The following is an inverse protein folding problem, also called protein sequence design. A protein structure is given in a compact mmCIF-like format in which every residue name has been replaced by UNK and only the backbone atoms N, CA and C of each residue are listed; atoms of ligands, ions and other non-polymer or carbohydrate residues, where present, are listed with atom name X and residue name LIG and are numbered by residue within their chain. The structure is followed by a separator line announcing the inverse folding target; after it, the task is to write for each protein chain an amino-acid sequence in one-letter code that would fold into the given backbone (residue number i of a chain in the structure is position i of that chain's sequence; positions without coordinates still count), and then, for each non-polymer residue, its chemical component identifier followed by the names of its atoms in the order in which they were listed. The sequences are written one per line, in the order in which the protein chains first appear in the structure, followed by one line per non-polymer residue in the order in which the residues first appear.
data_IF_047429130367
#
_entry.id   IF_047429130367
#
_cell.length_a   1.000
_cell.length_b   1.000
_cell.length_c   1.000
_cell.angle_alpha   90.00
_cell.angle_beta   90.00
_cell.angle_gamma   90.00
#
_symmetry.space_group_name_H-M   'P 1'
#
loop_
_entity.id
_entity.type
_entity.pdbx_description
1 polymer ?
#
# COMPACT_ATOMS: atom_id res chain seq x y z
N UNK A 1 46.54 8.02 -19.42
CA UNK A 1 45.48 7.16 -19.91
C UNK A 1 45.03 6.66 -18.74
N UNK A 2 43.58 7.40 -18.23
CA UNK A 2 42.77 7.77 -17.45
C UNK A 2 42.14 6.46 -17.03
N UNK A 3 42.55 6.25 -15.78
CA UNK A 3 42.15 5.36 -14.39
C UNK A 3 40.95 4.44 -14.92
N UNK A 4 41.11 3.25 -14.71
CA UNK A 4 39.98 1.97 -15.01
C UNK A 4 39.91 1.67 -13.29
N UNK A 5 39.48 2.60 -12.36
CA UNK A 5 39.19 2.87 -11.03
C UNK A 5 38.04 3.14 -10.93
N UNK A 6 37.33 4.20 -12.32
CA UNK A 6 36.33 4.51 -12.02
C UNK A 6 35.26 3.71 -12.48
N UNK A 7 34.85 2.89 -13.39
CA UNK A 7 34.39 1.43 -13.60
C UNK A 7 33.96 0.80 -12.80
N UNK A 8 34.69 0.74 -11.19
CA UNK A 8 33.94 0.01 -10.02
C UNK A 8 33.66 0.43 -9.28
N UNK A 9 33.05 2.12 -9.52
CA UNK A 9 32.77 2.68 -8.19
C UNK A 9 31.15 2.88 -8.80
N UNK A 10 30.64 2.69 -9.97
CA UNK A 10 29.70 2.67 -10.47
C UNK A 10 28.43 1.14 -10.35
N UNK A 11 29.73 0.13 -10.12
CA UNK A 11 28.54 -1.24 -10.32
C UNK A 11 28.10 -1.53 -7.97
N UNK A 12 28.34 -0.49 -7.31
CA UNK A 12 27.70 -0.42 -5.77
C UNK A 12 26.87 0.13 -5.29
N UNK A 13 26.46 1.40 -6.29
CA UNK A 13 24.83 1.86 -5.65
C UNK A 13 24.11 1.23 -6.34
N UNK A 14 23.54 -0.15 -6.14
CA UNK A 14 22.39 -0.49 -6.22
C UNK A 14 21.78 0.03 -5.57
N UNK A 15 20.40 0.99 -5.99
CA UNK A 15 19.43 0.92 -5.47
C UNK A 15 19.01 -0.45 -4.59
N UNK A 16 19.10 -0.46 -3.36
CA UNK A 16 18.66 -1.74 -2.91
C UNK A 16 16.74 -1.05 -2.70
N UNK A 17 16.52 -1.84 -3.74
CA UNK A 17 15.00 -1.64 -3.82
C UNK A 17 14.25 -2.35 -2.62
N UNK A 18 13.71 -1.67 -1.85
CA UNK A 18 12.94 -1.43 -0.44
C UNK A 18 12.15 -3.03 -0.88
N UNK A 19 12.31 -3.62 0.16
CA UNK A 19 11.21 -4.97 0.57
C UNK A 19 9.95 -4.14 0.92
N UNK A 20 9.05 -4.82 -0.06
CA UNK A 20 7.52 -4.10 0.13
C UNK A 20 6.83 -5.26 0.24
N UNK A 21 5.87 -5.16 1.19
CA UNK A 21 4.44 -5.88 1.49
C UNK A 21 3.35 -4.84 1.93
N UNK A 22 2.33 -5.65 0.81
CA UNK A 22 1.25 -4.67 0.67
C UNK A 22 -0.38 -5.37 1.33
N UNK A 23 -1.25 -4.97 1.54
CA UNK A 23 -2.23 -5.09 1.63
C UNK A 23 -3.41 -3.99 1.08
N UNK A 24 -4.44 -4.69 0.41
CA UNK A 24 -5.35 -4.18 -0.54
C UNK A 24 -6.16 -4.34 -1.05
N UNK A 25 -7.32 -3.99 -1.08
CA UNK A 25 -9.11 -4.57 -1.15
C UNK A 25 -9.59 -5.52 0.08
N UNK A 26 -10.43 -6.07 -0.12
CA UNK A 26 -11.23 -6.89 1.04
C UNK A 26 -10.28 -7.73 1.53
N UNK A 27 -8.38 -7.92 1.40
CA UNK A 27 -7.96 -9.12 1.93
C UNK A 27 -6.66 -9.77 1.05
N UNK A 28 -6.86 -8.90 0.02
CA UNK A 28 -5.41 -9.45 -0.54
C UNK A 28 -3.93 -8.73 -0.18
N UNK A 29 -3.21 -9.69 0.41
CA UNK A 29 -2.34 -9.58 0.80
C UNK A 29 -0.91 -9.80 -0.33
N UNK A 30 -0.44 -9.18 -0.39
CA UNK A 30 1.18 -9.49 -1.16
C UNK A 30 2.31 -9.17 -0.03
N UNK A 31 2.85 -10.22 0.21
CA UNK A 31 4.08 -10.44 1.05
C UNK A 31 5.42 -10.21 0.55
N UNK A 32 6.35 -10.44 1.57
CA UNK A 32 7.61 -9.69 0.96
C UNK A 32 8.09 -10.84 -0.32
N UNK A 33 7.82 -12.15 -0.40
CA UNK A 33 8.31 -12.71 -1.24
C UNK A 33 7.54 -12.99 -2.68
N UNK A 34 6.61 -11.99 -2.70
CA UNK A 34 5.79 -11.51 -3.68
C UNK A 34 4.75 -12.34 -3.89
N UNK A 35 4.51 -13.26 -3.87
CA UNK A 35 3.01 -14.09 -4.48
C UNK A 35 2.00 -13.78 -3.55
N UNK A 36 0.67 -13.06 -4.30
CA UNK A 36 -0.37 -12.49 -4.08
C UNK A 36 -1.49 -13.79 -3.26
N UNK A 37 -1.57 -13.46 -2.28
CA UNK A 37 -3.06 -14.41 -1.77
C UNK A 37 -4.31 -13.61 -1.15
N UNK A 38 -5.48 -14.32 -0.86
CA UNK A 38 -6.42 -13.62 -0.59
C UNK A 38 -6.53 -13.87 1.33
N UNK A 39 -7.42 -13.38 2.17
CA UNK A 39 -7.72 -13.58 3.26
C UNK A 39 -9.05 -12.84 3.78
N UNK A 40 -10.04 -13.87 3.58
CA UNK A 40 -11.23 -13.17 4.17
C UNK A 40 -11.28 -13.27 5.45
N UNK A 41 -11.45 -12.01 6.40
CA UNK A 41 -11.68 -12.22 7.47
C UNK A 41 -12.02 -10.72 8.17
N UNK A 42 -12.66 -10.69 9.37
CA UNK A 42 -13.27 -9.08 9.56
C UNK A 42 -12.28 -9.51 11.40
N UNK A 43 -10.88 -10.50 11.49
CA UNK A 43 -10.62 -10.05 12.58
C UNK A 43 -9.27 -9.62 12.51
N UNK A 44 -8.55 -9.37 13.93
CA UNK A 44 -7.14 -8.46 13.76
C UNK A 44 -6.25 -9.56 13.35
N UNK A 45 -5.67 -9.04 12.25
CA UNK A 45 -4.09 -9.55 12.44
C UNK A 45 -3.12 -9.00 12.30
N UNK A 46 -2.19 -9.76 12.65
CA UNK A 46 -0.54 -8.86 12.47
C UNK A 46 -0.35 -8.81 11.07
N UNK A 47 -0.03 -7.55 10.38
CA UNK A 47 0.74 -7.69 9.42
C UNK A 47 1.79 -8.04 9.07
N UNK A 48 2.91 -7.39 10.11
CA UNK A 48 4.23 -7.90 9.56
C UNK A 48 4.24 -7.58 11.66
N UNK A 49 5.23 -8.04 12.02
CA UNK A 49 5.85 -8.33 13.39
C UNK A 49 7.81 -8.61 13.27
N UNK A 50 8.92 -7.25 13.78
CA UNK A 50 9.87 -8.18 13.83
C UNK A 50 10.32 -7.50 14.73
N UNK A 51 12.04 -7.27 15.03
CA UNK A 51 13.11 -6.95 16.18
C UNK A 51 14.08 -6.59 15.28
N UNK A 52 14.66 -5.38 15.04
CA UNK A 52 16.08 -4.85 14.65
C UNK A 52 16.57 -4.12 15.74
N UNK A 53 17.58 -4.35 16.00
CA UNK A 53 18.84 -3.63 17.07
C UNK A 53 17.88 -3.44 18.01
N UNK A 54 17.06 -4.04 19.20
CA UNK A 54 16.47 -4.09 19.90
C UNK A 54 15.09 -3.17 19.55
N UNK A 55 15.21 -2.68 18.18
CA UNK A 55 13.74 -1.55 18.12
C UNK A 55 12.72 -2.82 17.77
N UNK A 56 11.63 -2.93 18.42
CA UNK A 56 10.41 -3.65 17.96
C UNK A 56 9.53 -3.00 17.44
N UNK A 57 9.23 -3.61 15.99
CA UNK A 57 8.16 -2.80 14.83
C UNK A 57 6.88 -4.18 14.38
N UNK A 58 5.59 -3.47 15.11
CA UNK A 58 4.33 -4.09 14.57
C UNK A 58 3.30 -3.87 14.36
N UNK A 59 3.03 -4.08 13.29
CA UNK A 59 1.66 -3.52 12.20
C UNK A 59 0.23 -4.35 12.42
N UNK A 60 -0.19 -4.12 12.98
CA UNK A 60 -1.90 -4.89 13.65
C UNK A 60 -2.65 -4.39 12.46
N UNK A 61 -3.76 -5.05 11.74
CA UNK A 61 -4.49 -4.60 10.95
C UNK A 61 -5.93 -5.21 11.23
N UNK A 62 -7.37 -4.36 11.50
CA UNK A 62 -8.54 -4.99 11.45
C UNK A 62 -9.91 -4.64 9.70
N UNK A 63 -10.40 -5.40 9.41
CA UNK A 63 -10.99 -5.33 8.53
C UNK A 63 -12.69 -4.90 8.98
N UNK A 64 -13.67 -3.77 8.53
CA UNK A 64 -14.41 -3.94 8.33
C UNK A 64 -15.52 -4.81 7.87
N UNK A 65 -16.77 -4.84 7.96
CA UNK A 65 -17.78 -5.69 6.82
C UNK A 65 -18.01 -5.38 5.78
N UNK A 66 -17.39 -4.05 5.12
CA UNK A 66 -17.62 -3.26 4.19
C UNK A 66 -15.93 -3.78 3.54
N UNK A 67 -15.09 -4.49 3.93
CA UNK A 67 -14.06 -5.28 3.37
C UNK A 67 -12.40 -4.37 3.53
N UNK A 68 -12.64 -2.52 4.30
CA UNK A 68 -11.77 -1.96 4.19
C UNK A 68 -10.93 -2.64 5.35
N UNK A 69 -9.78 -1.57 5.95
CA UNK A 69 -9.20 -1.95 6.88
C UNK A 69 -10.08 -0.19 7.91
N UNK A 70 -10.85 -0.75 8.88
CA UNK A 70 -11.32 -0.06 9.96
C UNK A 70 -10.17 0.57 11.19
N UNK A 71 -9.62 -0.42 11.54
CA UNK A 71 -8.67 -0.45 12.46
C UNK A 71 -7.52 -0.75 12.28
N UNK A 72 -5.88 -0.29 12.50
CA UNK A 72 -4.83 -0.45 11.94
C UNK A 72 -3.86 0.56 13.05
N UNK A 73 -3.03 -0.69 13.66
CA UNK A 73 -2.34 -0.13 14.77
C UNK A 73 -0.58 0.08 14.50
N UNK A 74 0.20 0.82 14.37
CA UNK A 74 1.47 0.64 14.19
C UNK A 74 2.12 0.94 15.31
N UNK A 75 3.00 0.25 15.79
CA UNK A 75 4.03 0.24 16.98
C UNK A 75 5.01 -0.30 16.69
N UNK A 76 5.90 1.19 17.05
CA UNK A 76 8.02 1.66 16.49
C UNK A 76 7.80 1.65 17.81
N UNK A 77 8.88 1.08 18.23
CA UNK A 77 9.55 1.31 19.50
C UNK A 77 8.86 1.49 20.92
N UNK A 78 7.73 0.84 20.70
CA UNK A 78 6.45 1.37 21.84
C UNK A 78 5.63 2.53 21.99
N UNK A 79 5.63 3.35 21.02
CA UNK A 79 5.11 4.31 20.14
C UNK A 79 3.99 3.29 19.72
N UNK A 80 3.13 3.53 19.93
CA UNK A 80 1.25 3.34 19.36
C UNK A 80 0.84 4.39 18.76
N UNK A 81 0.54 3.88 17.39
CA UNK A 81 0.25 5.37 16.43
C UNK A 81 -0.79 4.66 15.68
N UNK A 82 -2.15 4.85 15.98
CA UNK A 82 -3.42 4.41 15.40
C UNK A 82 -4.04 4.99 14.31
N UNK A 83 -4.56 4.20 13.39
CA UNK A 83 -5.59 4.53 11.77
C UNK A 83 -6.86 4.15 12.30
N UNK A 84 -7.87 5.32 12.48
CA UNK A 84 -9.62 4.56 12.75
C UNK A 84 -10.03 5.69 12.10
N UNK A 85 -11.30 5.62 11.19
CA UNK A 85 -12.11 7.01 11.78
C UNK A 85 -11.45 7.99 10.11
N UNK A 86 -10.66 7.22 9.59
CA UNK A 86 -9.93 8.85 8.68
C UNK A 86 -9.06 9.40 9.45
N UNK A 87 -8.76 9.67 11.04
CA UNK A 87 -7.77 10.08 11.63
C UNK A 87 -6.25 9.09 12.16
N UNK A 88 -5.56 10.23 12.27
CA UNK A 88 -4.34 9.24 13.28
C UNK A 88 -4.41 9.83 14.84
N UNK A 89 -3.90 8.63 15.10
CA UNK A 89 -3.57 9.13 16.83
C UNK A 89 -2.41 8.44 16.98
N UNK A 90 -1.85 9.33 17.94
CA UNK A 90 0.14 8.69 18.34
C UNK A 90 -0.21 8.71 19.88
N UNK A 91 -0.07 7.86 20.52
CA UNK A 91 0.03 7.48 22.18
C UNK A 91 -1.09 7.90 22.64
N UNK A 92 -2.22 7.51 21.71
CA UNK A 92 -3.83 7.57 22.83
C UNK A 92 -4.06 8.86 23.10
N UNK A 93 -3.41 9.95 22.38
CA UNK A 93 -3.55 11.19 21.98
C UNK A 93 -4.96 11.76 21.50
N UNK A 94 -5.40 12.96 21.68
CA UNK A 94 -6.62 13.63 20.20
C UNK A 94 -5.61 12.52 18.83
N UNK A 95 -6.53 12.94 18.34
CA UNK A 95 -6.38 12.92 16.72
C UNK A 95 -5.05 14.52 16.55
N UNK A 96 -4.07 13.54 15.73
CA UNK A 96 -3.20 14.54 15.19
C UNK A 96 -3.46 15.18 14.08
N UNK A 97 -3.10 16.51 13.93
CA UNK A 97 -2.55 17.39 12.70
C UNK A 97 -1.30 16.77 11.73
N UNK A 98 -1.40 16.81 10.18
CA UNK A 98 -0.43 16.42 9.26
C UNK A 98 0.35 17.73 9.24
N UNK A 99 1.65 18.07 8.48
CA UNK A 99 2.93 16.88 9.12
C UNK A 99 2.41 16.71 10.96
N UNK A 100 3.28 15.64 11.12
CA UNK A 100 3.12 15.09 12.31
C UNK A 100 4.72 14.58 12.46
N UNK A 101 5.34 15.23 13.87
CA UNK A 101 6.65 14.77 14.55
C UNK A 101 6.26 14.68 15.53
N UNK A 102 7.35 13.54 15.88
CA UNK A 102 7.46 12.34 17.11
C UNK A 102 9.06 12.24 17.26
N UNK A 103 9.67 11.91 18.52
CA UNK A 103 10.92 11.37 18.36
C UNK A 103 11.33 10.38 17.83
N UNK A 104 10.27 9.20 17.14
CA UNK A 104 11.05 8.46 16.63
C UNK A 104 10.22 8.07 15.50
N UNK A 105 9.82 9.17 15.00
CA UNK A 105 8.49 8.60 13.54
C UNK A 105 8.28 10.34 13.47
N UNK A 106 8.03 10.14 11.74
CA UNK A 106 7.42 11.35 10.60
C UNK A 106 6.50 11.02 10.48
N UNK A 107 5.34 11.65 10.42
CA UNK A 107 3.92 11.33 9.76
C UNK A 107 3.41 12.56 8.90
N UNK A 108 3.21 12.56 7.27
CA UNK A 108 3.18 13.66 6.35
C UNK A 108 2.50 13.63 5.17
N UNK A 109 1.72 13.90 4.75
CA UNK A 109 1.63 14.04 3.31
C UNK A 109 2.05 12.96 2.24
N UNK A 110 1.76 12.15 1.39
CA UNK A 110 2.56 11.55 0.42
C UNK A 110 1.45 11.33 -0.89
N UNK A 111 1.54 12.45 -1.76
CA UNK A 111 0.67 12.18 -2.63
C UNK A 111 -0.78 12.29 -2.56
N UNK A 112 -1.49 11.12 -2.85
CA UNK A 112 -3.01 10.90 -2.31
C UNK A 112 -2.53 10.21 -1.03
N UNK A 113 -1.69 9.80 -0.55
CA UNK A 113 -1.51 9.02 0.67
C UNK A 113 -1.18 9.41 1.88
N UNK A 114 -1.03 9.14 2.97
CA UNK A 114 -0.36 9.49 4.02
C UNK A 114 0.58 8.50 4.34
N UNK A 115 2.32 8.65 4.92
CA UNK A 115 3.37 8.05 4.80
C UNK A 115 3.87 8.32 6.33
N UNK A 116 4.24 7.26 7.10
CA UNK A 116 5.05 7.44 8.20
C UNK A 116 6.07 6.83 7.78
N UNK A 117 7.68 7.75 8.52
CA UNK A 117 8.96 7.40 8.07
C UNK A 117 9.05 6.75 9.82
N UNK A 118 10.22 5.70 10.06
CA UNK A 118 10.68 5.87 11.34
C UNK A 118 11.86 6.54 10.81
N UNK A 119 12.50 7.14 12.17
CA UNK A 119 13.81 7.74 12.65
C UNK A 119 14.37 6.29 13.13
N UNK A 120 14.20 5.46 13.29
CA UNK A 120 14.85 4.55 13.88
C UNK A 120 15.16 2.92 13.47
N UNK A 121 14.30 3.06 12.43
CA UNK A 121 14.16 1.87 11.34
C UNK A 121 14.10 2.56 9.90
N UNK A 122 14.25 1.34 9.29
CA UNK A 122 14.80 1.84 7.87
C UNK A 122 13.36 1.16 7.41
N UNK A 123 12.39 1.83 8.03
CA UNK A 123 10.75 1.17 7.70
C UNK A 123 9.83 2.44 7.69
N UNK A 124 9.17 2.44 6.37
CA UNK A 124 8.22 3.02 6.14
C UNK A 124 6.88 2.41 5.97
N UNK A 125 5.85 3.32 6.92
CA UNK A 125 4.44 2.54 6.65
C UNK A 125 3.52 3.74 6.02
N UNK A 126 2.91 3.27 4.41
CA UNK A 126 2.31 4.16 3.76
C UNK A 126 0.66 3.69 3.54
N UNK A 127 -0.29 4.50 3.36
CA UNK A 127 -1.54 3.98 3.49
C UNK A 127 -2.46 5.04 2.69
N UNK A 128 -3.42 4.64 2.18
CA UNK A 128 -4.62 5.33 1.36
C UNK A 128 -5.75 5.40 2.27
N UNK A 129 -6.34 6.81 2.78
CA UNK A 129 -7.69 6.60 3.61
C UNK A 129 -9.22 7.17 2.41
N UNK A 130 -9.68 6.07 2.27
CA UNK A 130 -11.08 6.20 1.61
C UNK A 130 -12.52 6.79 2.25
N UNK A 131 -13.63 6.94 2.12
CA UNK A 131 -14.85 6.92 2.51
C UNK A 131 -15.06 5.30 3.29
N UNK A 132 -14.99 5.29 4.50
CA UNK A 132 -15.42 4.13 5.39
C UNK A 132 -14.43 3.31 5.45
N UNK A 133 -12.92 3.80 5.62
CA UNK A 133 -11.74 3.09 6.25
C UNK A 133 -10.30 3.39 5.04
N UNK A 134 -9.65 2.99 5.13
CA UNK A 134 -8.39 2.52 4.13
C UNK A 134 -8.33 1.13 3.10
N UNK A 135 -8.51 1.69 1.96
CA UNK A 135 -8.50 0.67 1.25
C UNK A 135 -7.10 0.14 0.57
N UNK A 136 -5.91 0.52 0.80
CA UNK A 136 -4.60 -0.28 0.67
C UNK A 136 -3.48 0.52 2.03
N UNK A 137 -2.95 -0.23 1.64
CA UNK A 137 -1.55 -0.27 3.34
C UNK A 137 -0.53 -0.82 2.83
N UNK A 138 0.79 -0.13 2.70
CA UNK A 138 1.98 -1.04 2.58
C UNK A 138 3.59 -0.48 3.76
N UNK A 139 4.02 -1.65 3.20
CA UNK A 139 5.25 -1.28 4.10
C UNK A 139 6.46 -1.67 3.47
N UNK A 140 7.38 -0.59 3.34
CA UNK A 140 8.74 -0.28 2.73
C UNK A 140 9.97 -0.67 3.80
N UNK A 141 10.89 -1.87 3.73
CA UNK A 141 11.69 -2.50 4.34
C UNK A 141 13.28 -2.35 4.16
N UNK A 142 14.38 -1.92 4.62
CA UNK A 142 15.52 -1.84 3.91
C UNK A 142 16.27 -3.60 4.55
N UNK A 143 15.24 -4.04 5.51
CA UNK A 143 15.81 -4.83 5.93
C UNK A 143 15.20 -6.80 5.86
N UNK A 144 16.17 -7.64 5.97
CA UNK A 144 15.62 -8.93 5.43
C UNK A 144 15.98 -10.17 6.35
N UNK A 145 15.21 -10.05 7.54
CA UNK A 145 15.38 -11.33 8.41
C UNK A 145 14.25 -11.06 9.97
N UNK A 146 13.70 -12.37 9.61
CA UNK A 146 12.60 -12.74 10.50
C UNK A 146 11.48 -12.00 10.90
N UNK A 147 10.88 -11.71 9.16
CA UNK A 147 9.64 -11.00 9.73
C UNK A 147 8.55 -12.19 9.73
N UNK A 148 7.56 -11.75 10.87
CA UNK A 148 6.67 -12.04 11.29
C UNK A 148 4.86 -12.12 10.82
N UNK A 149 3.60 -12.85 10.69
CA UNK A 149 2.85 -12.25 10.30
C UNK A 149 2.01 -12.67 8.77
N UNK A 150 1.56 -11.66 8.03
CA UNK A 150 1.00 -11.86 7.16
C UNK A 150 1.96 -11.80 5.96
N UNK A 151 2.84 -10.80 6.15
CA UNK A 151 3.99 -10.20 4.99
C UNK A 151 5.09 -11.06 5.78
N UNK A 152 5.00 -12.32 6.56
CA UNK A 152 6.32 -13.12 6.27
C UNK A 152 6.60 -14.37 5.72
N UNK A 153 7.08 -15.44 5.46
CA UNK A 153 7.54 -16.55 5.31
C UNK A 153 6.77 -17.55 5.29
N UNK A 154 6.13 -17.57 6.86
CA UNK A 154 5.44 -18.59 7.41
C UNK A 154 3.88 -18.16 7.82
N UNK A 155 3.03 -18.53 6.95
CA UNK A 155 1.40 -17.80 7.09
C UNK A 155 1.02 -19.10 8.12
N UNK A 156 1.10 -18.94 9.55
CA UNK A 156 0.20 -19.82 10.34
C UNK A 156 -1.20 -18.94 10.81
N UNK A 157 -1.88 -19.47 9.95
CA UNK A 157 -3.32 -19.40 9.95
C UNK A 157 -4.29 -20.41 11.02
N UNK A 158 -3.82 -20.28 12.38
CA UNK A 158 -4.36 -21.01 12.78
C UNK A 158 -5.79 -20.39 12.76
N UNK A 159 -6.80 -21.37 12.30
CA UNK A 159 -8.23 -21.42 12.18
C UNK A 159 -8.78 -21.76 13.59
N UNK A 160 -8.43 -21.02 14.88
CA UNK A 160 -9.07 -20.85 16.22
C UNK A 160 -10.24 -20.21 15.60
N UNK A 161 -11.11 -21.07 15.67
CA UNK A 161 -12.91 -19.95 15.74
C UNK A 161 -12.50 -18.75 16.74
N UNK A 162 -12.57 -17.88 17.13
CA UNK A 162 -12.10 -16.88 17.83
C UNK A 162 -13.54 -16.27 18.35
N UNK A 163 -13.73 -16.34 19.69
CA UNK A 163 -15.60 -16.54 19.97
C UNK A 163 -16.38 -15.71 19.41
N UNK A 164 -15.71 -14.17 18.80
CA UNK A 164 -15.67 -13.29 18.36
C UNK A 164 -15.89 -12.60 17.23
N UNK A 165 -15.11 -13.23 16.31
CA UNK A 165 -14.53 -12.71 14.85
C UNK A 165 -14.81 -14.09 13.88
N UNK A 166 -14.84 -13.86 12.26
CA UNK A 166 -14.68 -14.94 11.44
C UNK A 166 -13.90 -15.09 10.46
N UNK A 167 -13.14 -16.11 10.53
CA UNK A 167 -12.13 -16.29 8.87
C UNK A 167 -12.96 -17.14 8.15
N UNK A 168 -13.51 -16.94 6.89
CA UNK A 168 -13.64 -17.34 6.09
C UNK A 168 -12.49 -18.23 4.70
N UNK A 169 -12.92 -19.28 4.42
CA UNK A 169 -12.92 -19.96 3.11
C UNK A 169 -12.92 -19.07 1.72
N UNK A 170 -11.47 -18.82 1.20
CA UNK A 170 -11.62 -18.19 0.08
C UNK A 170 -12.33 -18.47 -1.41
N UNK A 171 -14.08 -17.49 -1.21
CA UNK A 171 -14.66 -17.70 -2.60
C UNK A 171 -14.31 -17.30 -3.98
N UNK A 172 -14.05 -17.91 -4.74
CA UNK A 172 -13.82 -17.28 -6.03
C UNK A 172 -15.05 -17.55 -7.30
N UNK A 173 -15.56 -16.13 -7.63
CA UNK A 173 -16.72 -16.40 -8.54
C UNK A 173 -16.43 -15.85 -9.40
N UNK A 174 -16.68 -15.96 -10.69
CA UNK A 174 -16.24 -15.64 -12.29
C UNK A 174 -16.89 -14.08 -11.79
N UNK A 175 -16.49 -13.25 -12.27
CA UNK A 175 -16.47 -11.33 -12.26
C UNK A 175 -15.68 -11.23 -13.63
N UNK A 176 -16.78 -10.70 -14.39
CA UNK A 176 -16.35 -9.58 -15.68
C UNK A 176 -15.48 -9.17 -16.01
N UNK A 177 -15.24 -8.01 -14.92
CA UNK A 177 -14.10 -6.59 -14.70
C UNK A 177 -12.79 -8.09 -14.71
N UNK A 178 -12.78 -8.38 -13.60
CA UNK A 178 -11.17 -9.17 -13.51
C UNK A 178 -11.28 -10.25 -14.46
N UNK A 179 -11.79 -10.51 -15.22
CA UNK A 179 -11.52 -11.04 -16.84
C UNK A 179 -11.30 -10.20 -17.78
N UNK A 180 -11.79 -8.84 -18.00
CA UNK A 180 -11.77 -8.07 -18.65
C UNK A 180 -10.57 -7.26 -18.73
N UNK A 181 -10.11 -6.79 -17.42
CA UNK A 181 -9.10 -6.10 -16.77
C UNK A 181 -7.69 -7.32 -17.47
N UNK A 182 -7.59 -8.79 -17.24
CA UNK A 182 -6.83 -9.44 -17.20
C UNK A 182 -6.53 -9.87 -18.89
N UNK A 183 -7.26 -9.76 -19.54
CA UNK A 183 -7.03 -9.78 -21.56
C UNK A 183 -6.11 -8.66 -21.65
N UNK A 184 -6.06 -7.64 -20.77
CA UNK A 184 -5.41 -6.67 -21.47
C UNK A 184 -3.83 -6.29 -20.73
N UNK A 185 -3.53 -7.49 -19.92
CA UNK A 185 -1.94 -7.80 -18.61
C UNK A 185 -1.15 -8.38 -19.42
N UNK A 186 -2.04 -9.22 -20.21
CA UNK A 186 -1.18 -10.21 -20.80
C UNK A 186 0.34 -10.29 -21.44
N UNK A 187 0.53 -8.90 -21.57
CA UNK A 187 2.23 -8.36 -21.99
C UNK A 187 2.87 -8.59 -20.99
N UNK A 188 2.20 -8.00 -19.72
CA UNK A 188 3.31 -8.08 -18.72
C UNK A 188 2.74 -8.90 -17.42
N UNK A 189 1.83 -9.85 -17.37
CA UNK A 189 1.48 -10.46 -16.13
C UNK A 189 1.66 -12.54 -16.42
N UNK A 190 1.73 -12.36 -17.94
CA UNK A 190 1.69 -13.88 -18.55
C UNK A 190 1.62 -15.25 -17.59
N UNK A 191 2.57 -15.41 -16.72
CA UNK A 191 2.59 -16.50 -16.30
C UNK A 191 1.93 -16.33 -14.77
N UNK A 192 1.31 -15.60 -14.18
CA UNK A 192 0.81 -15.01 -13.36
C UNK A 192 -0.60 -14.82 -13.13
N UNK A 193 -1.29 -14.54 -14.26
CA UNK A 193 -2.52 -14.39 -14.76
C UNK A 193 -3.97 -15.47 -14.33
N UNK A 194 -3.47 -16.54 -14.06
CA UNK A 194 -4.48 -17.08 -13.37
C UNK A 194 -4.62 -16.97 -11.83
N UNK A 195 -3.71 -16.93 -11.51
CA UNK A 195 -3.56 -16.24 -9.70
C UNK A 195 -3.95 -15.35 -9.60
N UNK A 196 -3.64 -14.14 -10.46
CA UNK A 196 -4.11 -13.18 -10.08
C UNK A 196 -5.53 -13.17 -10.43
N UNK A 197 -6.45 -13.53 -11.37
CA UNK A 197 -7.81 -13.36 -11.86
C UNK A 197 -8.10 -14.17 -10.55
N UNK A 198 -7.86 -15.37 -9.90
CA UNK A 198 -8.70 -15.81 -8.83
C UNK A 198 -8.71 -14.77 -7.56
N UNK A 199 -7.16 -14.36 -7.30
CA UNK A 199 -7.74 -13.28 -6.53
C UNK A 199 -8.16 -11.99 -6.28
N UNK A 200 -8.20 -11.17 -7.66
CA UNK A 200 -9.80 -10.36 -7.87
C UNK A 200 -10.90 -11.18 -7.64
N UNK A 201 -11.17 -12.53 -7.85
CA UNK A 201 -12.50 -12.82 -8.21
C UNK A 201 -12.22 -12.84 -6.77
N UNK A 202 -11.82 -13.21 -5.45
CA UNK A 202 -12.16 -13.63 -4.14
C UNK A 202 -11.96 -12.13 -3.34
N UNK A 203 -11.69 -11.19 -4.04
CA UNK A 203 -11.51 -9.86 -3.11
C UNK A 203 -12.52 -9.16 -3.81
N UNK A 204 -13.26 -9.21 -4.81
CA UNK A 204 -14.63 -8.64 -4.94
C UNK A 204 -16.20 -9.31 -4.77
N UNK A 205 -15.82 -10.34 -4.27
CA UNK A 205 -16.52 -11.80 -3.94
C UNK A 205 -17.96 -10.65 -2.38
N UNK A 206 -19.06 -10.78 -2.52
CA UNK A 206 -19.59 -9.74 -1.75
C UNK A 206 -19.29 -8.51 -1.40
N UNK A 207 -18.47 -8.08 -2.21
CA UNK A 207 -18.03 -6.58 -2.35
C UNK A 207 -18.14 -5.75 -3.40
N UNK A 208 -19.15 -6.03 -4.49
CA UNK A 208 -19.26 -5.92 -6.03
C UNK A 208 -19.69 -4.28 -5.92
N UNK A 209 -20.21 -4.09 -5.16
CA UNK A 209 -20.61 -2.36 -4.94
C UNK A 209 -19.44 -1.59 -4.28
N UNK A 210 -18.75 -1.94 -3.78
CA UNK A 210 -17.68 -1.45 -2.99
C UNK A 210 -16.28 -0.94 -4.06
N UNK A 211 -16.35 0.33 -4.60
CA UNK A 211 -15.45 0.50 -5.88
C UNK A 211 -14.11 0.72 -5.24
N UNK A 212 -14.07 0.93 -3.60
CA UNK A 212 -12.67 1.08 -3.15
C UNK A 212 -12.11 -0.31 -3.06
N UNK A 213 -12.75 -1.01 -2.85
CA UNK A 213 -12.08 -2.67 -2.95
C UNK A 213 -11.98 -2.97 -4.15
N UNK A 214 -12.94 -3.09 -5.35
CA UNK A 214 -11.60 -3.58 -6.20
C UNK A 214 -11.30 -2.65 -7.23
N UNK A 215 -11.15 -1.41 -7.40
CA UNK A 215 -10.56 -0.28 -7.63
C UNK A 215 -8.81 -0.05 -6.92
N UNK A 216 -8.76 -0.42 -5.68
CA UNK A 216 -7.68 -0.48 -5.01
C UNK A 216 -6.78 -2.24 -5.70
N UNK A 217 -7.76 -3.13 -5.85
CA UNK A 217 -6.71 -3.81 -6.59
C UNK A 217 -6.50 -3.95 -8.07
N UNK A 218 -7.42 -2.97 -8.89
CA UNK A 218 -6.87 -3.11 -9.77
C UNK A 218 -5.61 -1.99 -10.38
N UNK A 219 -5.78 -0.81 -9.41
CA UNK A 219 -4.19 -0.23 -9.64
C UNK A 219 -3.31 -0.57 -9.02
N UNK A 220 -3.10 -1.44 -7.86
CA UNK A 220 -2.26 -2.19 -8.06
C UNK A 220 -1.65 -3.27 -9.13
N UNK A 221 -2.42 -3.94 -9.58
CA UNK A 221 -2.20 -5.02 -10.95
C UNK A 221 -1.55 -3.80 -11.61
N UNK A 222 -2.12 -2.60 -12.09
CA UNK A 222 -1.81 -1.90 -13.22
C UNK A 222 -0.55 -1.25 -12.78
N UNK A 223 -0.14 -1.22 -11.86
CA UNK A 223 1.15 -0.44 -11.40
C UNK A 223 2.33 -1.55 -11.25
N UNK A 224 1.73 -2.64 -11.41
CA UNK A 224 2.88 -3.68 -11.49
C UNK A 224 3.13 -4.22 -13.03
N UNK A 225 2.32 -3.66 -14.09
CA UNK A 225 2.55 -3.79 -15.44
C UNK A 225 3.74 -2.09 -16.04
N UNK A 226 3.74 -1.52 -15.05
CA UNK A 226 4.07 -0.50 -14.93
C UNK A 226 3.64 0.88 -16.11
N UNK A 227 3.96 2.20 -16.32
CA UNK A 227 3.43 3.38 -16.66
C UNK A 227 3.97 3.05 -18.57
N UNK A 228 4.58 1.97 -19.12
CA UNK A 228 5.04 1.93 -19.97
C UNK A 228 3.76 1.04 -21.10
N UNK A 229 3.32 0.00 -20.30
CA UNK A 229 2.11 -0.60 -20.56
C UNK A 229 0.96 -0.26 -21.14
N UNK A 230 0.02 -0.38 -21.86
CA UNK A 230 -1.02 -0.29 -22.55
C UNK A 230 -1.62 -0.19 -21.87
N UNK A 231 -2.26 -1.03 -21.13
CA UNK A 231 -3.04 -1.13 -20.13
C UNK A 231 -3.26 0.17 -19.12
N UNK A 232 -2.11 0.39 -18.64
CA UNK A 232 -1.83 2.33 -17.81
C UNK A 232 -2.79 3.10 -18.18
N UNK A 233 -2.54 3.08 -19.61
CA UNK A 233 -3.73 4.26 -20.31
C UNK A 233 -5.27 4.22 -20.15
N UNK A 234 -5.70 2.75 -20.17
CA UNK A 234 -7.23 2.65 -20.51
C UNK A 234 -7.57 1.74 -19.09
N UNK A 235 -7.36 0.87 -18.06
CA UNK A 235 -7.83 0.77 -17.06
C UNK A 235 -8.65 1.01 -16.41
N UNK A 236 -8.99 2.39 -15.76
CA UNK A 236 -9.88 3.12 -15.51
C UNK A 236 -11.28 2.97 -16.24
N UNK A 237 -11.03 3.30 -17.99
CA UNK A 237 -12.09 2.95 -18.32
C UNK A 237 -12.57 1.60 -18.75
N UNK A 238 -11.82 0.60 -18.42
CA UNK A 238 -12.45 -0.94 -18.24
C UNK A 238 -12.99 -1.04 -17.07
N UNK A 239 -12.30 -1.09 -15.52
CA UNK A 239 -13.25 -0.85 -14.54
C UNK A 239 -14.28 -0.08 -14.26
N UNK A 240 -13.98 1.09 -14.65
CA UNK A 240 -15.23 2.27 -13.99
C UNK A 240 -14.59 2.90 -12.76
N UNK A 241 -12.84 2.80 -12.40
CA UNK A 241 -12.80 3.28 -11.23
C UNK A 241 -11.95 5.17 -11.33
N UNK A 242 -13.49 5.60 -11.04
CA UNK A 242 -13.19 7.41 -10.79
C UNK A 242 -11.59 7.69 -10.47
N UNK A 243 -10.99 8.45 -10.50
CA UNK A 243 -9.85 8.96 -10.44
C UNK A 243 -9.83 9.49 -8.92
N UNK A 244 -8.98 9.51 -7.55
CA UNK A 244 -9.36 10.10 -6.58
C UNK A 244 -9.17 11.75 -6.75
N UNK A 245 -9.89 12.31 -5.76
CA UNK A 245 -10.08 13.72 -5.49
C UNK A 245 -9.48 14.69 -4.96
N UNK A 246 -8.99 15.61 -5.80
CA UNK A 246 -8.01 16.27 -5.45
C UNK A 246 -8.46 17.53 -4.81
N UNK A 247 -7.30 18.26 -4.21
CA UNK A 247 -7.74 19.65 -3.15
C UNK A 247 -8.19 20.89 -4.21
N UNK A 248 -9.01 21.77 -4.36
CA UNK A 248 -8.76 22.88 -4.90
C UNK A 248 -8.48 22.73 -6.36
N UNK A 249 -7.68 23.52 -7.12
CA UNK A 249 -7.76 22.76 -8.89
C UNK A 249 -6.62 22.36 -9.26
N UNK A 250 -6.20 21.61 -8.31
CA UNK A 250 -5.51 20.39 -8.39
C UNK A 250 -5.72 19.03 -9.07
N UNK A 251 -4.85 18.82 -9.98
CA UNK A 251 -5.11 17.21 -10.37
C UNK A 251 -5.31 16.15 -10.62
N UNK A 252 -5.60 14.99 -10.71
CA UNK A 252 -5.10 13.88 -10.19
C UNK A 252 -4.25 13.66 -11.61
N UNK A 253 -2.74 12.35 -11.30
CA UNK A 253 -1.74 11.65 -12.34
C UNK A 253 -1.61 10.58 -11.13
N UNK A 254 -1.60 9.50 -12.11
CA UNK A 254 -1.11 8.43 -11.64
C UNK A 254 0.42 7.97 -11.52
N UNK A 255 0.98 8.99 -11.81
CA UNK A 255 2.63 9.00 -11.42
C UNK A 255 2.76 10.35 -11.92
N UNK A 256 3.34 11.03 -10.51
CA UNK A 256 4.11 12.19 -10.13
C UNK A 256 4.65 12.48 -8.37
N UNK A 257 5.08 13.86 -8.17
CA UNK A 257 5.83 14.14 -7.22
C UNK A 257 5.09 13.85 -6.03
N UNK A 258 5.83 13.35 -5.26
CA UNK A 258 5.12 13.03 -4.15
C UNK A 258 4.77 14.40 -2.84
N UNK A 259 5.25 15.33 -3.06
CA UNK A 259 5.17 16.22 -2.61
C UNK A 259 5.00 17.52 -3.61
N UNK A 260 3.69 18.11 -3.51
CA UNK A 260 3.48 19.28 -4.55
C UNK A 260 3.87 20.25 -3.47
N UNK A 261 4.88 21.09 -4.70
CA UNK A 261 5.41 22.58 -4.55
C UNK A 261 4.50 23.18 -4.00
N UNK A 262 4.92 24.39 -2.83
CA UNK A 262 4.14 25.09 -2.33
C UNK A 262 4.34 27.00 -2.50
N UNK A 263 4.11 27.70 -2.55
CA UNK A 263 4.78 29.29 -2.74
C UNK A 263 5.34 29.26 -1.78
N UNK A 264 5.52 29.04 -0.82
CA UNK A 264 6.42 29.03 0.51
C UNK A 264 7.69 28.28 0.04
N UNK A 265 7.51 27.26 -0.39
CA UNK A 265 8.73 26.03 -0.58
C UNK A 265 8.45 25.72 -1.85
N UNK A 266 8.92 26.57 -2.70
CA UNK A 266 8.91 25.93 -4.23
C UNK A 266 9.55 25.04 -4.68
N UNK A 267 10.92 24.68 -3.87
CA UNK A 267 11.40 23.32 -4.12
C UNK A 267 11.07 22.24 -2.98
N UNK A 268 10.78 21.25 -3.99
CA UNK A 268 10.53 19.84 -3.23
C UNK A 268 11.75 18.89 -3.09
N UNK A 269 12.89 18.42 -3.21
CA UNK A 269 13.97 17.90 -3.25
C UNK A 269 13.92 16.38 -3.46
N UNK A 270 12.29 16.08 -3.32
CA UNK A 270 12.09 14.73 -3.22
C UNK A 270 12.04 13.81 -4.66
N UNK A 271 12.76 13.41 -5.02
CA UNK A 271 12.43 12.78 -6.56
C UNK A 271 11.28 11.32 -6.31
N UNK A 272 10.66 11.19 -5.34
CA UNK A 272 9.73 10.21 -5.01
C UNK A 272 8.37 10.26 -5.49
N UNK A 273 8.37 9.31 -6.88
CA UNK A 273 6.99 9.68 -7.71
C UNK A 273 5.97 8.33 -6.82
N UNK A 274 4.48 8.75 -7.26
CA UNK A 274 3.51 8.19 -6.61
C UNK A 274 2.59 8.81 -7.03
N UNK A 275 1.04 8.10 -7.03
CA UNK A 275 0.29 8.67 -6.82
C UNK A 275 -0.42 10.46 -6.29
N UNK A 276 -0.60 11.16 -7.52
CA UNK A 276 -0.63 12.28 -6.77
C UNK A 276 -1.53 13.55 -7.77
N UNK A 277 -2.05 14.45 -6.99
CA UNK A 277 -2.25 15.79 -7.19
C UNK A 277 -1.22 17.00 -7.37
N UNK A 278 -1.26 17.59 -8.47
CA UNK A 278 -0.47 18.26 -9.37
C UNK A 278 -1.18 19.22 -9.78
N UNK A 279 -0.36 20.47 -9.69
CA UNK A 279 -0.28 21.93 -10.48
C UNK A 279 -0.72 22.34 -11.50
N UNK A 280 -1.37 22.27 -12.60
CA UNK A 280 -2.09 22.64 -13.47
C UNK A 280 -0.55 23.34 -14.37
N UNK A 281 -0.26 22.86 -15.22
CA UNK A 281 0.87 23.78 -16.18
C UNK A 281 1.07 25.08 -15.98
N UNK A 282 1.97 25.67 -15.48
CA UNK A 282 2.15 27.10 -15.65
C UNK A 282 1.37 28.04 -14.44
N UNK A 283 1.04 27.18 -12.96
CA UNK A 283 0.69 27.72 -11.80
C UNK A 283 1.60 27.33 -10.79
N UNK A 284 2.50 27.41 -10.47
CA UNK A 284 3.80 27.08 -9.39
C UNK A 284 3.87 28.35 -8.62
#
# INVERSE_FOLDING_TARGET
NMSFKWLLAFSYFWLQVPYTCRTFGSGVVQPFNGTLYHVHSDCPFTLTRFTHNRVECAISMKRGLNGLLVHVEIMINKIKTVLEDGGVQVEATKSVRLPYDHTYQHIFPYGIYTKLRSAVLPLAVIWHSVPGGIDTLWTEIELSSDMKGLCGNHLRLTSKKALSCVILDPVSTINTDCRRLFSYTLDCLMHMTPEFIRVCEENIHNFEQNQFVSCSFFKEVVRQCGSSSYIWDIWRKITHCEEPKCAGDLFYVEEGAAFVPTCSNQKTDSYDLTSSCVCPNGKE
#
